data_IF_191235787070
#
_entry.id   IF_191235787070
#
_cell.length_a   1.000
_cell.length_b   1.000
_cell.length_c   1.000
_cell.angle_alpha   90.00
_cell.angle_beta   90.00
_cell.angle_gamma   90.00
#
_symmetry.space_group_name_H-M   'P 1'
#
loop_
_entity.id
_entity.type
_entity.pdbx_description
1 polymer ?
#
# COMPACT_ATOMS: atom_id res chain seq x y z
N UNK A 1 34.97 22.42 16.10
CA UNK A 1 34.67 21.87 17.46
C UNK A 1 34.39 20.83 17.28
N UNK A 2 35.61 19.61 17.00
CA UNK A 2 35.26 18.32 16.54
C UNK A 2 34.43 17.91 18.09
N UNK A 3 32.86 17.38 17.77
CA UNK A 3 32.36 16.76 18.88
C UNK A 3 32.42 15.49 18.63
N UNK A 4 33.20 14.25 20.13
CA UNK A 4 33.41 13.04 19.85
C UNK A 4 31.83 12.55 19.73
N UNK A 5 31.70 11.75 18.45
CA UNK A 5 30.19 10.82 18.44
C UNK A 5 30.72 9.73 19.08
N UNK A 6 29.56 8.96 19.93
CA UNK A 6 29.20 7.77 20.37
C UNK A 6 28.77 7.45 19.04
N UNK A 7 28.95 5.85 19.20
CA UNK A 7 28.80 4.85 17.96
C UNK A 7 27.27 4.87 17.22
N UNK A 8 27.03 5.60 16.47
CA UNK A 8 25.86 5.44 15.56
C UNK A 8 25.19 4.14 15.18
N UNK A 9 23.55 3.86 16.07
CA UNK A 9 22.73 3.18 15.36
C UNK A 9 21.97 3.62 14.35
N UNK A 10 22.48 2.79 13.19
CA UNK A 10 21.81 3.20 12.01
C UNK A 10 19.90 3.33 12.38
N UNK A 11 19.49 4.14 12.03
CA UNK A 11 18.35 4.38 11.96
C UNK A 11 17.01 3.33 11.20
N UNK A 12 17.73 2.53 10.18
CA UNK A 12 17.30 1.52 9.16
C UNK A 12 17.23 0.60 10.22
N UNK A 13 18.19 0.02 11.05
CA UNK A 13 18.35 -1.29 12.19
C UNK A 13 17.45 -1.02 13.13
N UNK A 14 17.55 -0.06 13.80
CA UNK A 14 16.62 0.85 14.66
C UNK A 14 15.17 -0.25 14.46
N UNK A 15 14.39 0.54 13.14
CA UNK A 15 13.41 0.20 11.97
C UNK A 15 12.99 -1.12 11.89
N UNK A 16 14.16 -1.87 11.29
CA UNK A 16 14.12 -3.16 11.22
C UNK A 16 13.66 -3.61 11.68
N UNK A 17 14.65 -3.60 13.55
CA UNK A 17 14.05 -4.41 14.49
C UNK A 17 12.73 -4.31 15.08
N UNK A 18 12.25 -3.17 15.11
CA UNK A 18 10.70 -2.92 15.45
C UNK A 18 10.04 -3.55 14.78
N UNK A 19 10.20 -3.54 13.30
CA UNK A 19 8.64 -3.89 12.64
C UNK A 19 9.01 -5.07 12.23
N UNK A 20 9.86 -6.01 12.10
CA UNK A 20 10.05 -7.19 12.35
C UNK A 20 9.86 -7.78 13.76
N UNK A 21 10.23 -7.45 14.60
CA UNK A 21 9.25 -7.68 15.92
C UNK A 21 8.61 -8.31 16.23
N UNK A 22 7.12 -6.64 15.80
CA UNK A 22 5.93 -6.46 15.73
C UNK A 22 5.27 -7.28 14.90
N UNK A 23 5.72 -7.51 13.92
CA UNK A 23 4.76 -7.89 12.44
C UNK A 23 5.02 -9.10 11.23
N UNK A 24 6.13 -9.33 12.39
CA UNK A 24 6.47 -10.72 11.38
C UNK A 24 5.35 -11.89 11.39
N UNK A 25 5.63 -12.40 10.24
CA UNK A 25 4.17 -13.40 9.75
C UNK A 25 2.87 -12.75 9.66
N UNK A 26 2.62 -11.39 9.33
CA UNK A 26 1.07 -11.15 9.24
C UNK A 26 0.84 -12.11 7.92
N UNK A 27 -0.53 -12.55 7.85
CA UNK A 27 -1.59 -12.28 6.44
C UNK A 27 -1.44 -11.16 5.43
N UNK A 28 -1.94 -11.27 4.16
CA UNK A 28 -2.10 -10.11 3.66
C UNK A 28 -3.32 -9.10 4.09
N UNK A 29 -4.44 -10.25 4.55
CA UNK A 29 -5.71 -9.32 5.44
C UNK A 29 -5.08 -8.92 6.80
N UNK A 30 -4.04 -9.11 7.47
CA UNK A 30 -3.46 -8.69 8.24
C UNK A 30 -3.10 -7.55 8.38
N UNK A 31 -1.88 -7.30 7.37
CA UNK A 31 -1.11 -6.69 6.67
C UNK A 31 -2.33 -5.15 6.57
N UNK A 32 -3.35 -4.92 6.03
CA UNK A 32 -4.20 -4.56 5.54
C UNK A 32 -4.58 -3.71 7.04
N UNK A 33 -4.94 -4.40 7.96
CA UNK A 33 -5.88 -4.14 9.34
C UNK A 33 -5.39 -3.18 9.87
N UNK A 34 -3.54 -3.55 9.50
CA UNK A 34 -2.83 -3.09 10.96
C UNK A 34 -1.63 -1.79 10.29
N UNK A 35 -2.35 -1.37 8.91
CA UNK A 35 -1.40 -0.47 7.94
C UNK A 35 -1.35 0.75 8.36
N UNK A 36 -2.04 1.22 9.25
CA UNK A 36 -2.55 2.58 10.35
C UNK A 36 -1.58 2.43 11.81
N UNK A 37 -1.66 1.15 12.26
CA UNK A 37 -0.51 0.71 13.23
C UNK A 37 0.72 0.90 12.92
N UNK A 38 0.78 0.36 11.46
CA UNK A 38 2.13 0.22 11.63
C UNK A 38 2.74 1.74 11.10
N UNK A 39 1.93 2.25 10.45
CA UNK A 39 2.75 3.79 10.27
C UNK A 39 2.97 4.66 11.80
N UNK A 40 2.00 4.24 12.60
CA UNK A 40 2.11 4.83 13.85
C UNK A 40 3.29 4.80 14.80
N UNK A 41 3.94 3.31 14.24
CA UNK A 41 4.99 3.23 14.82
C UNK A 41 6.43 3.49 14.04
N UNK A 42 6.11 3.27 12.79
CA UNK A 42 6.79 4.71 11.97
C UNK A 42 7.34 5.59 12.24
N UNK A 43 6.33 6.32 12.77
CA UNK A 43 6.45 7.33 13.48
C UNK A 43 6.94 8.11 14.64
N UNK A 44 6.59 6.99 15.66
CA UNK A 44 6.96 6.62 17.42
C UNK A 44 8.75 6.43 16.71
N UNK A 45 9.26 5.69 16.10
CA UNK A 45 10.59 5.17 15.40
C UNK A 45 11.29 6.56 14.92
N UNK A 46 10.84 7.17 13.79
CA UNK A 46 11.54 8.19 13.39
C UNK A 46 11.86 9.32 14.64
N UNK A 47 10.44 9.91 15.27
CA UNK A 47 10.55 10.46 16.72
C UNK A 47 11.90 10.24 17.60
N UNK A 48 11.85 8.70 17.88
CA UNK A 48 12.70 8.50 18.88
C UNK A 48 14.31 8.53 18.52
N UNK A 49 14.17 8.31 17.20
CA UNK A 49 15.62 8.47 16.43
C UNK A 49 16.30 9.97 16.08
N UNK A 50 15.38 10.77 16.33
CA UNK A 50 15.62 12.36 16.29
C UNK A 50 15.77 12.93 17.36
N UNK A 51 14.95 12.35 18.77
CA UNK A 51 15.65 12.44 20.29
C UNK A 51 17.02 11.75 20.02
N UNK A 52 17.22 10.41 19.53
CA UNK A 52 18.54 9.80 20.05
C UNK A 52 20.06 10.66 19.33
N UNK A 53 19.22 11.10 18.11
CA UNK A 53 20.48 12.26 17.64
C UNK A 53 20.93 13.42 18.59
N UNK A 54 19.91 14.29 19.33
CA UNK A 54 20.19 15.06 19.86
C UNK A 54 20.51 14.79 21.09
N UNK A 55 20.51 13.33 22.06
CA UNK A 55 20.83 13.02 22.91
C UNK A 55 22.59 12.69 22.70
N UNK A 56 23.02 12.72 21.81
CA UNK A 56 24.54 12.12 21.58
C UNK A 56 25.59 13.39 21.93
N UNK A 57 24.93 14.81 21.60
CA UNK A 57 25.90 15.97 22.10
C UNK A 57 25.84 16.61 23.34
N UNK A 58 26.84 16.51 23.90
CA UNK A 58 26.66 17.05 25.72
C UNK A 58 26.06 18.45 25.62
N UNK A 59 25.72 19.21 25.06
CA UNK A 59 24.77 20.60 24.84
C UNK A 59 23.57 20.27 25.00
N UNK A 60 23.13 18.63 24.82
CA UNK A 60 21.62 18.22 25.16
C UNK A 60 20.80 16.81 26.10
N UNK A 61 20.31 17.29 26.81
CA UNK A 61 19.98 16.41 27.97
C UNK A 61 18.38 16.32 27.62
N UNK A 62 18.50 14.63 27.22
CA UNK A 62 17.36 14.28 27.56
C UNK A 62 16.40 13.95 28.57
N UNK A 63 15.06 13.53 28.52
CA UNK A 63 14.34 13.51 29.52
C UNK A 63 14.14 12.37 29.90
N UNK A 64 13.26 11.74 31.01
CA UNK A 64 12.49 10.55 30.60
C UNK A 64 11.13 10.42 29.71
N UNK A 65 10.81 11.45 29.51
CA UNK A 65 9.86 11.71 28.35
C UNK A 65 10.33 11.53 27.28
N UNK A 66 9.65 10.35 26.20
CA UNK A 66 10.24 9.93 25.01
C UNK A 66 10.32 11.07 24.19
N UNK A 67 9.93 12.41 24.09
CA UNK A 67 9.49 12.93 22.96
C UNK A 67 10.20 14.41 23.29
N UNK A 68 10.89 14.88 24.49
CA UNK A 68 11.34 15.71 24.96
C UNK A 68 12.91 15.86 25.12
N UNK A 69 13.96 16.95 24.82
CA UNK A 69 15.04 17.28 25.49
C UNK A 69 15.38 19.02 26.00
N UNK A 70 16.55 18.88 26.82
CA UNK A 70 16.63 20.30 26.97
C UNK A 70 17.67 21.04 26.04
N UNK A 71 17.66 22.05 25.52
CA UNK A 71 19.24 22.89 25.07
C UNK A 71 18.78 24.29 25.08
N UNK A 72 19.92 24.70 25.46
CA UNK A 72 20.40 26.31 26.24
C UNK A 72 19.09 26.58 27.21
N UNK A 73 19.08 25.62 27.88
CA UNK A 73 17.70 25.81 29.00
C UNK A 73 16.42 26.30 28.58
N UNK A 74 16.05 25.72 27.50
CA UNK A 74 14.75 25.74 26.58
C UNK A 74 14.76 24.34 26.85
N UNK A 75 13.17 23.65 26.46
CA UNK A 75 12.58 22.19 26.27
C UNK A 75 12.22 22.87 25.29
N UNK A 76 12.28 21.29 24.52
CA UNK A 76 11.98 21.32 23.07
C UNK A 76 11.24 20.16 23.37
N UNK A 77 10.12 19.76 22.40
CA UNK A 77 9.12 18.76 21.59
C UNK A 77 9.69 18.36 20.42
N UNK A 78 9.53 17.15 20.22
CA UNK A 78 9.25 16.67 18.99
C UNK A 78 8.34 16.24 18.83
N UNK A 79 7.78 16.43 17.22
CA UNK A 79 6.19 16.16 16.71
C UNK A 79 6.29 16.08 15.49
N UNK A 80 5.71 14.42 15.43
CA UNK A 80 5.62 13.49 13.91
C UNK A 80 4.18 13.71 13.73
N UNK A 81 3.58 14.05 12.88
CA UNK A 81 1.97 13.16 12.72
C UNK A 81 1.73 13.98 10.88
N UNK A 82 0.64 13.66 10.88
CA UNK A 82 0.23 13.68 9.53
C UNK A 82 -0.33 15.64 9.30
N UNK A 83 -0.34 15.87 7.97
CA UNK A 83 -0.31 17.77 7.92
C UNK A 83 -2.49 17.04 8.14
N UNK A 84 -2.89 18.44 8.43
CA UNK A 84 -4.53 18.18 8.65
C UNK A 84 -4.76 18.99 7.29
N UNK A 85 -4.29 19.62 6.39
CA UNK A 85 -4.30 20.34 5.08
C UNK A 85 -3.92 19.26 4.11
N UNK A 86 -3.06 18.36 4.20
CA UNK A 86 -2.38 17.73 3.15
C UNK A 86 -2.54 16.06 3.90
N UNK A 87 -3.47 15.20 3.91
CA UNK A 87 -3.06 14.25 4.55
C UNK A 87 -2.38 12.94 4.38
N UNK A 88 -1.78 13.49 3.11
CA UNK A 88 -0.53 12.22 2.26
C UNK A 88 1.34 12.98 3.02
N UNK A 89 0.54 14.49 3.08
CA UNK A 89 1.68 14.75 3.92
C UNK A 89 2.54 14.68 5.25
N UNK A 90 3.63 14.27 6.17
CA UNK A 90 3.97 14.50 6.93
C UNK A 90 4.57 15.89 7.47
N UNK A 91 4.23 16.10 8.91
CA UNK A 91 4.85 17.22 9.38
C UNK A 91 5.88 16.80 10.59
N UNK A 92 7.23 17.53 10.11
CA UNK A 92 7.80 17.15 11.56
C UNK A 92 7.90 18.64 12.27
N UNK A 93 7.76 18.45 13.55
CA UNK A 93 7.81 20.00 14.08
C UNK A 93 8.83 19.87 15.39
N UNK A 94 10.08 20.29 15.58
CA UNK A 94 10.01 20.95 17.14
C UNK A 94 10.05 22.11 17.56
N UNK A 95 9.53 21.98 18.93
CA UNK A 95 8.96 23.22 19.45
C UNK A 95 9.31 23.62 20.79
N UNK A 96 9.61 24.99 20.72
CA UNK A 96 9.58 25.28 22.41
C UNK A 96 8.57 25.12 23.01
N UNK A 97 8.48 24.23 24.07
CA UNK A 97 7.13 23.58 25.00
C UNK A 97 6.76 25.03 25.56
N UNK A 98 7.44 26.50 25.91
CA UNK A 98 7.03 27.30 26.80
C UNK A 98 6.48 28.45 25.56
N UNK A 99 7.07 28.56 24.26
CA UNK A 99 7.24 29.20 23.41
C UNK A 99 6.92 28.75 22.36
N UNK A 100 5.37 27.70 21.60
CA UNK A 100 5.11 26.82 20.43
C UNK A 100 5.18 27.73 19.32
N UNK A 101 4.42 29.30 19.40
CA UNK A 101 4.57 30.32 18.27
C UNK A 101 5.77 30.83 17.73
N UNK A 102 7.03 30.51 18.48
CA UNK A 102 8.24 31.44 18.44
C UNK A 102 8.60 31.21 17.16
N UNK A 103 10.01 32.18 16.63
CA UNK A 103 10.15 31.82 15.49
C UNK A 103 10.92 31.00 14.95
N UNK A 104 10.51 30.14 13.92
CA UNK A 104 10.55 29.24 13.15
C UNK A 104 11.56 29.32 11.92
N UNK A 105 12.45 28.09 11.88
CA UNK A 105 12.94 28.17 10.39
C UNK A 105 12.62 26.64 9.64
N UNK A 106 11.64 27.13 8.83
CA UNK A 106 10.92 26.11 7.56
C UNK A 106 11.94 25.35 6.85
N UNK A 107 12.45 24.06 6.68
CA UNK A 107 13.07 23.15 6.14
C UNK A 107 11.99 22.68 4.73
N UNK A 108 12.16 22.86 3.41
CA UNK A 108 11.26 22.61 2.61
C UNK A 108 10.99 20.98 2.82
N UNK A 109 9.87 20.93 1.46
CA UNK A 109 9.50 19.39 1.86
C UNK A 109 10.68 18.19 0.58
N UNK A 110 10.58 17.06 1.70
CA UNK A 110 11.46 16.27 0.65
C UNK A 110 9.81 14.95 0.64
N UNK A 111 10.29 14.74 -0.17
CA UNK A 111 9.67 13.61 -1.26
C UNK A 111 10.55 12.00 -0.85
N UNK A 112 9.68 11.46 -0.19
CA UNK A 112 10.19 10.07 -0.50
C UNK A 112 8.87 9.18 -0.77
N UNK A 113 9.98 7.80 -2.02
CA UNK A 113 8.99 7.07 -2.42
C UNK A 113 8.62 5.68 -1.57
N UNK A 114 7.05 5.23 -1.52
CA UNK A 114 7.27 4.05 -1.36
C UNK A 114 5.45 3.83 -1.16
N UNK A 115 5.23 2.30 -0.69
CA UNK A 115 4.03 1.37 -0.42
C UNK A 115 3.36 2.36 0.72
N UNK A 116 3.79 2.99 2.03
CA UNK A 116 2.98 3.70 2.83
C UNK A 116 2.00 4.69 2.42
N UNK A 117 1.62 5.65 3.65
CA UNK A 117 0.89 6.15 3.85
C UNK A 117 1.46 7.97 3.35
N UNK A 118 2.58 8.34 3.69
CA UNK A 118 3.17 9.70 3.12
C UNK A 118 3.64 9.88 2.00
N UNK A 119 3.52 10.61 1.15
CA UNK A 119 4.91 11.04 0.20
C UNK A 119 6.13 12.22 0.19
N UNK A 120 5.58 12.96 1.20
CA UNK A 120 6.65 13.85 1.35
C UNK A 120 6.60 14.18 2.84
N UNK A 121 7.40 14.64 3.64
CA UNK A 121 7.22 16.05 4.25
C UNK A 121 8.16 17.13 4.66
N UNK A 122 7.52 17.79 5.27
CA UNK A 122 8.00 19.12 5.98
C UNK A 122 8.64 19.09 7.40
N UNK A 123 9.42 20.25 7.37
CA UNK A 123 9.95 20.46 8.77
C UNK A 123 10.09 21.39 9.39
N UNK A 124 9.50 21.65 10.68
CA UNK A 124 9.89 22.98 11.14
C UNK A 124 10.93 22.94 12.25
N UNK A 125 12.04 23.58 12.23
CA UNK A 125 12.65 23.59 13.73
C UNK A 125 12.48 25.47 14.29
N UNK A 126 12.86 25.31 15.69
CA UNK A 126 13.11 27.20 15.59
C UNK A 126 14.31 27.44 15.62
N UNK A 127 14.52 28.30 15.21
CA UNK A 127 15.62 29.11 14.50
C UNK A 127 17.11 28.77 15.90
N UNK A 128 17.01 28.35 16.63
CA UNK A 128 18.20 27.81 17.62
C UNK A 128 18.27 26.77 17.64
N UNK A 129 17.97 25.62 16.38
CA UNK A 129 18.29 24.34 16.25
C UNK A 129 18.45 24.57 14.55
N UNK A 130 18.23 25.66 13.81
CA UNK A 130 18.58 25.51 12.55
C UNK A 130 19.57 24.69 12.06
N UNK A 131 20.83 24.78 12.87
CA UNK A 131 21.92 24.48 12.30
C UNK A 131 21.79 22.47 12.19
N UNK A 132 20.53 22.07 13.04
CA UNK A 132 19.73 20.37 13.09
C UNK A 132 19.25 20.46 11.57
N UNK A 133 18.90 21.09 11.28
CA UNK A 133 17.50 20.64 10.27
C UNK A 133 17.78 19.89 9.56
N UNK A 134 19.07 19.99 8.70
CA UNK A 134 19.18 18.94 7.49
C UNK A 134 19.92 17.49 7.89
N UNK A 135 20.34 17.71 9.17
CA UNK A 135 20.46 15.74 9.87
C UNK A 135 19.29 15.33 10.42
N UNK A 136 18.05 16.38 11.24
CA UNK A 136 16.53 15.53 11.42
C UNK A 136 16.26 15.39 10.21
N UNK A 137 15.76 16.10 9.07
CA UNK A 137 15.61 15.61 8.07
C UNK A 137 16.37 14.74 7.36
N UNK A 138 17.31 13.91 7.37
CA UNK A 138 18.16 13.03 7.09
C UNK A 138 17.52 11.71 7.50
N UNK A 139 17.86 11.88 9.09
CA UNK A 139 17.38 11.15 10.11
C UNK A 139 15.39 10.77 9.44
N UNK A 140 14.58 11.09 9.96
CA UNK A 140 13.18 11.27 9.19
C UNK A 140 13.24 10.12 7.94
N UNK A 141 13.86 10.69 7.11
CA UNK A 141 13.95 10.38 5.40
C UNK A 141 14.73 9.21 5.16
N UNK A 142 15.61 8.91 6.05
CA UNK A 142 16.12 7.44 6.08
C UNK A 142 15.22 6.42 7.41
N UNK A 143 14.58 6.10 7.99
CA UNK A 143 13.21 5.90 8.60
C UNK A 143 12.33 5.71 7.79
N UNK A 144 11.89 7.03 6.70
CA UNK A 144 10.65 6.19 6.15
C UNK A 144 10.62 5.49 5.06
N UNK A 145 11.90 5.70 4.20
CA UNK A 145 12.87 5.29 2.86
C UNK A 145 12.75 3.43 3.35
N UNK A 146 13.63 3.52 4.94
CA UNK A 146 13.97 1.87 5.24
C UNK A 146 12.62 1.22 5.17
N UNK A 147 10.96 1.93 6.11
CA UNK A 147 10.03 1.38 6.21
C UNK A 147 9.48 1.02 4.99
N UNK A 148 9.39 1.62 4.33
CA UNK A 148 8.46 1.35 2.86
C UNK A 148 8.98 0.55 2.13
N UNK A 149 10.35 0.40 1.99
CA UNK A 149 11.23 -0.74 1.44
C UNK A 149 10.60 -1.68 2.27
N UNK A 150 11.08 -2.18 3.52
CA UNK A 150 10.36 -3.13 4.55
C UNK A 150 9.20 -3.54 4.08
N UNK A 151 8.32 -2.69 4.02
CA UNK A 151 7.08 -3.37 3.45
C UNK A 151 6.54 -3.44 2.10
N UNK A 152 6.89 -3.09 1.22
CA UNK A 152 7.26 -3.69 0.21
C UNK A 152 7.49 -4.78 0.31
N UNK A 153 8.85 -5.62 0.74
CA UNK A 153 9.08 -6.71 0.91
C UNK A 153 8.48 -7.57 1.53
N UNK A 154 7.55 -7.03 2.59
CA UNK A 154 6.58 -8.14 3.34
C UNK A 154 5.78 -8.30 2.11
N UNK A 155 4.66 -7.27 1.89
CA UNK A 155 3.98 -7.46 0.93
C UNK A 155 4.04 -8.21 -0.60
N UNK A 156 5.96 -8.10 -1.13
CA UNK A 156 5.62 -9.48 -2.23
C UNK A 156 6.00 -10.51 -1.70
N UNK A 157 6.94 -10.87 -0.25
CA UNK A 157 6.69 -12.17 0.16
C UNK A 157 5.34 -12.75 0.75
N UNK A 158 4.49 -12.25 0.70
CA UNK A 158 2.99 -12.53 1.28
C UNK A 158 2.10 -12.81 0.13
N UNK A 159 2.11 -12.00 -0.73
CA UNK A 159 1.76 -12.22 -2.66
C UNK A 159 2.56 -13.36 -3.17
N UNK A 160 3.27 -13.58 -3.16
CA UNK A 160 4.39 -14.81 -3.38
C UNK A 160 3.85 -16.26 -2.66
N UNK A 161 3.18 -16.28 -1.41
CA UNK A 161 3.09 -17.20 -0.39
C UNK A 161 1.52 -17.78 -1.14
N UNK A 162 0.71 -16.23 -1.95
CA UNK A 162 -0.78 -17.02 -1.96
C UNK A 162 -0.88 -17.23 -3.45
N UNK A 163 0.46 -16.45 -4.17
CA UNK A 163 0.14 -16.70 -5.85
C UNK A 163 0.80 -17.91 -6.16
N UNK A 164 0.04 -19.06 -6.91
CA UNK A 164 0.62 -20.05 -7.48
C UNK A 164 -0.02 -20.42 -8.49
N UNK A 165 0.14 -20.60 -9.66
CA UNK A 165 -0.05 -21.46 -10.85
C UNK A 165 -1.17 -20.83 -11.14
N UNK A 166 -2.41 -19.93 -10.91
CA UNK A 166 -3.36 -20.16 -11.94
C UNK A 166 -3.02 -18.48 -13.17
N UNK A 167 -2.46 -17.35 -12.13
CA UNK A 167 -2.67 -16.00 -12.19
C UNK A 167 -0.88 -16.32 -13.55
N UNK A 168 -0.05 -17.21 -12.59
CA UNK A 168 1.20 -17.33 -13.54
C UNK A 168 1.02 -17.66 -15.10
N UNK A 169 0.33 -19.12 -14.65
CA UNK A 169 -0.11 -19.71 -16.26
C UNK A 169 -0.44 -18.38 -17.18
N UNK A 170 -1.48 -18.08 -17.24
CA UNK A 170 -2.14 -16.81 -17.81
C UNK A 170 -1.22 -15.46 -18.10
N UNK A 171 -0.32 -14.71 -17.30
CA UNK A 171 0.51 -13.74 -17.69
C UNK A 171 1.66 -14.42 -18.47
N UNK A 172 2.41 -15.46 -18.00
CA UNK A 172 3.35 -16.48 -19.06
C UNK A 172 2.85 -16.33 -20.25
N UNK A 173 1.65 -16.90 -20.75
CA UNK A 173 1.07 -17.12 -21.83
C UNK A 173 0.89 -15.32 -22.83
N UNK A 174 0.55 -14.72 -21.72
CA UNK A 174 0.57 -13.43 -22.34
C UNK A 174 1.41 -13.06 -22.87
N UNK A 175 2.86 -12.57 -22.02
CA UNK A 175 4.01 -12.42 -22.41
C UNK A 175 4.95 -13.10 -23.35
N UNK A 176 4.89 -13.97 -23.59
CA UNK A 176 5.48 -14.80 -24.63
C UNK A 176 5.01 -14.46 -26.01
N UNK A 177 3.34 -14.33 -25.78
CA UNK A 177 2.45 -14.21 -26.96
C UNK A 177 2.35 -12.26 -27.86
N UNK A 178 2.83 -11.46 -26.48
CA UNK A 178 3.22 -9.80 -26.68
C UNK A 178 4.93 -9.67 -27.18
N UNK A 179 5.45 -10.38 -26.20
CA UNK A 179 7.06 -10.47 -26.84
C UNK A 179 7.34 -10.63 -27.99
N UNK A 180 6.79 -11.93 -29.19
CA UNK A 180 6.30 -12.34 -29.84
C UNK A 180 5.82 -11.26 -30.49
N UNK A 181 5.77 -10.44 -30.92
CA UNK A 181 5.02 -8.72 -31.37
C UNK A 181 5.92 -7.55 -30.65
N UNK A 182 7.00 -8.00 -30.43
CA UNK A 182 7.99 -6.90 -29.55
C UNK A 182 7.06 -5.82 -28.64
N UNK A 183 5.77 -6.33 -28.00
CA UNK A 183 5.25 -5.52 -27.53
C UNK A 183 5.16 -5.45 -25.38
N UNK A 184 6.14 -6.54 -25.37
CA UNK A 184 6.31 -7.39 -23.82
C UNK A 184 5.99 -6.65 -22.94
N UNK A 185 6.22 -5.53 -22.79
CA UNK A 185 5.63 -4.14 -21.78
C UNK A 185 4.49 -3.70 -21.67
N UNK A 186 3.20 -4.84 -22.58
CA UNK A 186 2.14 -4.10 -22.22
C UNK A 186 1.47 -5.24 -21.22
N UNK A 187 1.85 -6.75 -20.74
CA UNK A 187 1.61 -7.14 -20.33
C UNK A 187 0.86 -7.38 -18.95
N UNK A 188 2.05 -6.29 -18.06
CA UNK A 188 1.71 -5.97 -16.93
C UNK A 188 0.78 -4.74 -16.83
N UNK A 189 0.27 -4.10 -18.11
CA UNK A 189 -0.86 -3.32 -18.44
C UNK A 189 -2.51 -4.34 -18.06
N UNK A 190 -2.01 -4.84 -18.27
CA UNK A 190 -3.31 -6.43 -18.53
C UNK A 190 -3.70 -6.67 -16.94
N UNK A 191 -5.04 -6.96 -16.89
CA UNK A 191 -5.37 -7.39 -15.61
C UNK A 191 -6.42 -8.74 -16.07
N UNK A 192 -6.13 -9.39 -15.77
CA UNK A 192 -7.05 -10.91 -15.40
C UNK A 192 -7.82 -10.69 -14.29
N UNK A 193 -9.02 -11.19 -14.80
CA UNK A 193 -10.11 -11.26 -13.40
C UNK A 193 -11.40 -12.69 -13.83
N UNK A 194 -12.19 -13.26 -12.70
CA UNK A 194 -12.39 -14.03 -12.96
C UNK A 194 -13.77 -14.00 -12.40
N UNK A 195 -14.82 -14.10 -13.06
CA UNK A 195 -16.31 -13.74 -12.42
C UNK A 195 -17.28 -15.18 -12.26
N UNK A 196 -17.47 -15.75 -12.24
CA UNK A 196 -18.87 -16.12 -11.16
C UNK A 196 -20.23 -15.56 -11.20
N UNK A 197 -21.95 -16.13 -11.02
CA UNK A 197 -22.77 -15.77 -10.83
C UNK A 197 -22.60 -14.83 -9.79
N UNK A 198 -21.77 -15.28 -8.57
CA UNK A 198 -22.02 -14.61 -7.23
C UNK A 198 -20.72 -13.12 -6.67
N UNK A 199 -19.50 -13.74 -7.56
CA UNK A 199 -18.74 -12.57 -7.58
C UNK A 199 -17.67 -13.03 -8.68
N UNK A 200 -16.46 -11.75 -8.51
CA UNK A 200 -15.31 -11.86 -9.36
C UNK A 200 -14.17 -11.89 -8.47
N UNK A 201 -13.01 -12.07 -8.99
CA UNK A 201 -11.73 -12.11 -8.09
C UNK A 201 -10.63 -11.34 -8.99
N UNK A 202 -9.58 -10.36 -8.93
CA UNK A 202 -8.37 -10.72 -9.96
C UNK A 202 -7.59 -11.71 -10.14
N UNK A 203 -7.08 -12.05 -10.77
CA UNK A 203 -5.98 -13.23 -11.09
C UNK A 203 -4.90 -12.39 -11.39
N UNK A 204 -4.03 -11.75 -10.19
CA UNK A 204 -3.05 -11.08 -10.93
C UNK A 204 -1.83 -11.83 -10.13
N UNK A 205 -0.06 -11.97 -11.28
CA UNK A 205 0.68 -12.19 -11.21
C UNK A 205 1.87 -11.01 -10.03
N UNK A 206 3.08 -11.17 -9.77
CA UNK A 206 3.27 -11.23 -8.85
C UNK A 206 3.77 -9.45 -9.76
N UNK A 207 4.44 -9.38 -11.01
CA UNK A 207 4.32 -8.34 -12.03
C UNK A 207 3.67 -8.12 -11.98
N UNK A 208 2.42 -8.29 -12.21
CA UNK A 208 1.19 -7.08 -12.65
C UNK A 208 0.71 -6.30 -11.38
N UNK A 209 1.22 -6.91 -10.05
CA UNK A 209 1.06 -6.28 -8.36
C UNK A 209 1.82 -5.58 -8.51
N UNK A 210 3.37 -5.59 -8.89
CA UNK A 210 4.12 -4.38 -8.61
C UNK A 210 3.81 -3.15 -9.88
N UNK A 211 3.58 -3.64 -11.08
CA UNK A 211 2.80 -2.67 -11.89
C UNK A 211 2.06 -1.71 -11.11
N UNK A 212 0.80 -2.43 -10.64
CA UNK A 212 -0.29 -1.89 -10.28
C UNK A 212 0.10 -0.90 -8.86
N UNK A 213 0.84 -1.28 -8.09
CA UNK A 213 1.75 -0.55 -6.85
C UNK A 213 2.64 0.70 -7.02
N UNK A 214 3.82 0.46 -8.15
CA UNK A 214 4.36 1.83 -8.68
C UNK A 214 3.03 2.61 -9.39
N UNK A 215 1.55 2.52 -10.44
CA UNK A 215 1.16 3.31 -10.73
C UNK A 215 0.35 4.06 -9.34
N UNK A 216 0.01 3.19 -8.12
CA UNK A 216 -0.45 3.64 -6.81
C UNK A 216 0.31 4.87 -6.08
N UNK A 217 2.26 4.64 -6.16
CA UNK A 217 2.96 5.04 -6.10
C UNK A 217 2.77 6.90 -6.38
N UNK A 218 2.46 7.13 -7.59
CA UNK A 218 2.20 8.05 -8.25
C UNK A 218 1.31 9.24 -7.58
N UNK A 219 0.81 8.88 -6.85
CA UNK A 219 -0.65 9.30 -6.10
C UNK A 219 -1.20 10.53 -6.50
N UNK A 220 -1.38 10.28 -7.89
CA UNK A 220 -2.14 10.97 -8.79
C UNK A 220 -3.53 11.57 -8.11
N UNK A 221 -4.24 11.16 -6.96
CA UNK A 221 -5.43 11.28 -6.30
C UNK A 221 -5.51 11.49 -4.75
N UNK A 222 -5.99 11.60 -4.27
CA UNK A 222 -6.13 12.12 -2.76
C UNK A 222 -6.55 11.09 -2.36
N UNK A 223 -6.56 9.67 -1.23
CA UNK A 223 -6.74 8.70 -0.52
C UNK A 223 -6.54 8.53 1.09
N UNK A 224 -7.70 8.11 1.81
CA UNK A 224 -7.44 7.70 2.88
C UNK A 224 -6.88 6.57 3.38
N UNK A 225 -6.40 5.44 2.21
CA UNK A 225 -5.61 4.50 2.03
C UNK A 225 -4.10 4.92 1.59
N UNK A 226 -3.34 3.85 1.89
CA UNK A 226 -1.77 3.83 0.81
C UNK A 226 -2.23 2.93 -0.14
N UNK A 227 -1.39 2.99 -0.94
CA UNK A 227 -0.91 2.43 -1.83
C UNK A 227 -0.50 1.13 -1.78
N UNK A 228 0.18 0.71 -0.69
CA UNK A 228 0.13 -1.00 -0.68
C UNK A 228 -1.99 -1.63 0.04
N UNK A 229 -2.36 -0.41 0.88
CA UNK A 229 -3.41 -1.11 1.10
C UNK A 229 -5.04 -1.01 -0.05
N UNK A 230 -4.56 -0.46 -1.23
CA UNK A 230 -5.48 -0.87 -2.35
C UNK A 230 -5.01 -1.69 -2.91
N UNK A 231 -3.67 -2.09 -2.84
CA UNK A 231 -3.33 -2.87 -3.92
C UNK A 231 -3.63 -4.44 -3.15
N UNK A 232 -3.59 -4.91 -1.49
CA UNK A 232 -4.16 -5.80 -0.45
C UNK A 232 -5.27 -5.94 -0.61
N UNK A 233 -5.93 -4.97 -0.82
CA UNK A 233 -8.01 -4.79 -1.33
C UNK A 233 -8.34 -5.29 -2.48
N UNK A 234 -7.34 -4.78 -3.88
CA UNK A 234 -7.69 -5.22 -4.79
C UNK A 234 -7.73 -7.26 -4.80
N UNK A 235 -6.38 -7.84 -3.99
CA UNK A 235 -6.49 -9.11 -3.97
C UNK A 235 -7.23 -9.87 -2.91
N UNK A 236 -7.53 -8.96 -2.12
CA UNK A 236 -8.26 -9.82 -1.12
C UNK A 236 -9.80 -9.32 -1.72
N UNK A 237 -10.64 -8.68 -2.67
CA UNK A 237 -11.74 -8.19 -2.74
C UNK A 237 -12.34 -9.18 -3.56
N UNK A 238 -13.49 -9.95 -2.92
CA UNK A 238 -14.47 -10.21 -3.69
C UNK A 238 -15.60 -9.46 -4.48
N UNK A 239 -16.04 -9.52 -5.78
CA UNK A 239 -16.46 -8.31 -6.49
C UNK A 239 -17.73 -9.39 -6.17
N UNK A 240 -18.98 -8.08 -5.96
CA UNK A 240 -20.61 -8.54 -6.76
C UNK A 240 -20.28 -8.67 -8.08
N UNK A 241 -20.70 -9.78 -8.66
CA UNK A 241 -20.82 -9.82 -9.99
C UNK A 241 -21.68 -9.25 -10.53
N UNK A 242 -23.17 -8.96 -10.34
CA UNK A 242 -24.42 -8.23 -10.70
C UNK A 242 -23.69 -6.54 -10.84
N UNK A 243 -22.36 -6.02 -10.11
CA UNK A 243 -22.63 -5.03 -9.87
C UNK A 243 -20.86 -4.47 -10.03
N UNK A 244 -20.49 -5.77 -11.41
CA UNK A 244 -19.00 -5.36 -12.24
C UNK A 244 -19.08 -4.62 -13.29
N UNK A 245 -18.55 -4.20 -13.85
CA UNK A 245 -18.57 -3.63 -15.19
C UNK A 245 -18.36 -4.69 -16.26
N UNK A 246 -17.80 -5.41 -15.95
CA UNK A 246 -17.58 -6.99 -16.87
C UNK A 246 -18.61 -7.78 -17.08
N UNK A 247 -19.87 -7.74 -16.66
CA UNK A 247 -20.71 -8.31 -16.49
C UNK A 247 -21.52 -8.12 -18.01
N UNK A 248 -21.95 -6.46 -17.99
CA UNK A 248 -21.92 -6.44 -19.62
C UNK A 248 -21.58 -7.20 -20.64
N UNK A 249 -19.64 -7.04 -21.14
CA UNK A 249 -18.99 -7.75 -21.42
C UNK A 249 -18.93 -9.23 -21.54
N UNK A 250 -19.21 -9.65 -20.71
CA UNK A 250 -19.71 -11.13 -20.21
C UNK A 250 -20.58 -11.72 -20.95
N UNK A 251 -21.91 -10.67 -20.79
CA UNK A 251 -23.72 -11.18 -21.06
C UNK A 251 -23.53 -10.98 -22.24
N UNK A 252 -23.19 -10.16 -23.24
CA UNK A 252 -22.99 -10.21 -24.42
C UNK A 252 -22.02 -11.01 -25.33
N UNK A 253 -20.92 -11.74 -24.69
CA UNK A 253 -19.63 -12.08 -24.91
C UNK A 253 -18.92 -11.58 -26.12
N UNK A 254 -18.42 -10.15 -25.92
CA UNK A 254 -18.31 -8.98 -26.66
C UNK A 254 -17.53 -8.13 -25.91
N UNK A 255 -16.11 -7.54 -26.62
CA UNK A 255 -15.53 -6.99 -26.38
C UNK A 255 -16.37 -5.25 -25.58
N UNK A 256 -16.36 -4.56 -24.68
CA UNK A 256 -16.99 -3.58 -24.10
C UNK A 256 -16.02 -2.65 -23.57
N UNK A 257 -16.00 -1.30 -23.70
CA UNK A 257 -15.27 -0.27 -23.14
C UNK A 257 -17.06 0.85 -22.55
N UNK A 258 -15.95 0.84 -21.26
CA UNK A 258 -16.51 1.27 -20.08
C UNK A 258 -15.73 3.23 -19.66
N UNK A 259 -16.75 4.12 -19.76
CA UNK A 259 -15.93 5.47 -19.01
C UNK A 259 -16.10 4.92 -17.54
N UNK A 260 -15.25 5.02 -16.42
CA UNK A 260 -15.20 4.73 -15.15
C UNK A 260 -15.86 5.92 -14.13
N UNK A 261 -15.76 7.17 -15.05
CA UNK A 261 -16.70 8.37 -14.86
C UNK A 261 -18.53 7.88 -14.68
N UNK A 262 -18.64 6.70 -15.46
CA UNK A 262 -19.84 6.90 -15.84
C UNK A 262 -20.30 5.02 -14.45
N UNK A 263 -19.56 4.74 -14.29
CA UNK A 263 -19.37 3.79 -13.41
C UNK A 263 -20.71 3.44 -12.68
N UNK A 264 -21.55 2.60 -12.09
CA UNK A 264 -22.33 2.72 -10.80
C UNK A 264 -21.77 2.42 -9.71
N UNK A 265 -20.50 2.11 -9.25
CA UNK A 265 -20.09 1.65 -8.35
C UNK A 265 -19.42 2.81 -6.62
N UNK A 266 -19.55 3.77 -7.04
CA UNK A 266 -19.09 5.10 -6.77
C UNK A 266 -19.24 5.21 -5.41
N UNK A 267 -20.64 4.11 -4.44
CA UNK A 267 -21.11 4.09 -2.92
C UNK A 267 -20.51 2.94 -2.35
N UNK A 268 -20.59 1.76 -3.17
CA UNK A 268 -20.10 0.50 -2.27
C UNK A 268 -19.05 -0.34 -2.27
N UNK A 269 -18.21 0.65 -3.18
CA UNK A 269 -16.58 -0.16 -3.27
C UNK A 269 -15.58 1.00 -3.69
N UNK A 270 -15.75 2.27 -3.12
CA UNK A 270 -15.01 3.28 -3.41
C UNK A 270 -13.55 3.30 -3.50
N UNK A 271 -12.81 2.02 -2.84
CA UNK A 271 -11.35 1.78 -2.73
C UNK A 271 -10.78 1.20 -4.07
N UNK A 272 -11.52 0.29 -4.50
CA UNK A 272 -11.40 -0.78 -6.15
C UNK A 272 -11.52 0.43 -6.78
N UNK A 273 -12.67 1.46 -7.12
CA UNK A 273 -12.75 2.56 -7.72
C UNK A 273 -11.87 3.63 -7.85
N UNK A 274 -11.06 3.81 -7.25
CA UNK A 274 -10.06 4.73 -7.00
C UNK A 274 -8.78 3.85 -7.40
N UNK A 275 -8.68 2.58 -7.09
CA UNK A 275 -7.77 1.73 -7.28
C UNK A 275 -7.66 1.79 -9.29
N UNK A 276 -8.70 1.21 -9.75
CA UNK A 276 -9.12 1.13 -11.15
C UNK A 276 -8.70 2.61 -12.04
N UNK A 277 -9.71 3.27 -11.67
CA UNK A 277 -9.12 4.90 -12.18
C UNK A 277 -7.46 5.25 -11.74
N UNK A 278 -6.84 4.44 -11.41
CA UNK A 278 -5.61 5.21 -11.19
C UNK A 278 -4.64 4.41 -11.89
N UNK A 279 -5.17 3.03 -12.19
CA UNK A 279 -4.77 1.99 -12.60
C UNK A 279 -5.03 1.88 -14.58
N UNK A 280 -6.20 3.04 -15.04
CA UNK A 280 -6.09 3.34 -16.33
C UNK A 280 -5.90 4.87 -16.61
N UNK A 281 -5.45 5.65 -15.47
CA UNK A 281 -4.99 7.29 -15.34
C UNK A 281 -6.39 8.13 -15.61
N UNK A 282 -7.62 8.09 -14.95
CA UNK A 282 -8.79 8.25 -15.13
C UNK A 282 -9.33 8.10 -16.35
N UNK A 283 -9.37 7.27 -17.31
CA UNK A 283 -9.37 6.56 -18.56
C UNK A 283 -10.53 5.94 -18.80
N UNK A 284 -11.27 5.48 -19.89
CA UNK A 284 -11.82 4.20 -19.82
C UNK A 284 -11.16 2.96 -19.72
N UNK A 285 -12.10 1.66 -19.25
CA UNK A 285 -11.75 0.69 -18.97
C UNK A 285 -12.33 -0.14 -20.59
N UNK A 286 -11.22 -0.84 -21.07
CA UNK A 286 -11.84 -1.91 -21.89
C UNK A 286 -11.80 -3.34 -21.44
N UNK A 287 -13.00 -4.04 -21.47
CA UNK A 287 -12.89 -5.54 -21.27
C UNK A 287 -13.26 -6.54 -22.32
N UNK A 288 -12.52 -7.51 -22.22
CA UNK A 288 -12.11 -8.40 -23.43
C UNK A 288 -12.85 -10.01 -22.46
N UNK A 289 -13.78 -10.80 -22.95
CA UNK A 289 -14.06 -11.90 -22.07
C UNK A 289 -13.14 -13.29 -23.17
N UNK A 290 -12.29 -13.65 -22.18
CA UNK A 290 -11.52 -14.86 -23.17
C UNK A 290 -11.94 -16.16 -23.01
N UNK A 291 -12.82 -16.38 -21.90
CA UNK A 291 -13.88 -17.94 -22.16
C UNK A 291 -14.41 -18.10 -20.68
N UNK A 292 -14.99 -19.43 -20.66
CA UNK A 292 -15.53 -20.04 -19.39
C UNK A 292 -14.93 -21.53 -19.20
N UNK A 293 -15.27 -21.91 -17.97
CA UNK A 293 -15.46 -22.89 -17.40
C UNK A 293 -16.43 -23.39 -16.38
N UNK A 294 -17.34 -23.72 -16.82
CA UNK A 294 -18.74 -24.06 -15.60
C UNK A 294 -19.28 -22.40 -15.65
N UNK A 295 -19.73 -21.97 -14.76
CA UNK A 295 -20.14 -20.87 -14.76
C UNK A 295 -19.26 -19.49 -14.35
N UNK A 296 -18.15 -20.30 -14.47
CA UNK A 296 -17.02 -19.25 -14.10
C UNK A 296 -16.54 -18.78 -15.68
N UNK A 297 -16.65 -17.11 -15.46
CA UNK A 297 -15.98 -16.31 -16.47
C UNK A 297 -14.80 -16.11 -16.44
N UNK A 298 -13.53 -16.34 -17.55
CA UNK A 298 -12.41 -15.51 -16.97
C UNK A 298 -12.78 -13.95 -18.47
N UNK A 299 -12.23 -13.13 -17.87
CA UNK A 299 -11.90 -11.57 -18.67
C UNK A 299 -10.61 -11.13 -18.25
N UNK A 300 -10.39 -10.47 -19.67
CA UNK A 300 -8.88 -9.66 -19.99
C UNK A 300 -9.29 -8.15 -19.56
N UNK A 301 -8.84 -7.12 -19.07
CA UNK A 301 -9.32 -5.74 -18.57
C UNK A 301 -7.61 -5.23 -18.76
N UNK A 302 -8.07 -4.07 -19.71
CA UNK A 302 -6.73 -3.06 -19.81
C UNK A 302 -7.54 -1.66 -19.95
N UNK A 303 -6.48 -0.52 -19.98
CA UNK A 303 -7.23 0.84 -20.07
C UNK A 303 -7.35 0.91 -21.78
N UNK A 304 -8.24 1.64 -22.14
CA UNK A 304 -8.91 1.19 -23.90
C UNK A 304 -8.01 2.08 -24.70
N UNK A 305 -7.34 2.59 -24.02
CA UNK A 305 -5.75 3.46 -25.02
C UNK A 305 -4.96 2.35 -25.32
N UNK A 306 -5.14 1.22 -25.01
CA UNK A 306 -4.35 -0.10 -25.53
C UNK A 306 -4.76 -1.14 -26.35
N UNK A 307 -6.27 -0.12 -26.95
CA UNK A 307 -7.14 -1.02 -27.39
C UNK A 307 -6.46 -2.15 -28.95
N UNK A 308 -5.97 -1.24 -29.51
CA UNK A 308 -5.35 -1.04 -30.83
C UNK A 308 -4.57 -2.04 -30.94
N UNK A 309 -3.92 -2.06 -29.96
CA UNK A 309 -2.29 -3.36 -29.66
C UNK A 309 -3.05 -4.01 -29.39
N UNK A 310 -3.69 -4.36 -27.67
CA UNK A 310 -4.06 -5.48 -27.20
C UNK A 310 -5.25 -6.33 -27.64
N UNK A 311 -6.64 -5.38 -28.30
CA UNK A 311 -7.64 -6.14 -29.11
C UNK A 311 -7.08 -7.38 -30.01
N UNK A 312 -6.13 -7.33 -31.39
CA UNK A 312 -5.96 -8.03 -31.82
C UNK A 312 -5.49 -9.48 -31.22
N UNK A 313 -4.50 -9.28 -30.14
CA UNK A 313 -3.75 -9.92 -29.70
C UNK A 313 -4.72 -11.40 -29.06
N UNK A 314 -5.51 -10.75 -27.97
CA UNK A 314 -6.94 -11.51 -27.24
C UNK A 314 -7.92 -12.04 -28.74
N UNK A 315 -8.07 -11.36 -29.89
CA UNK A 315 -8.80 -12.25 -30.80
C UNK A 315 -8.08 -13.42 -31.55
N UNK A 316 -6.84 -13.21 -31.51
CA UNK A 316 -6.50 -14.13 -32.32
C UNK A 316 -5.93 -15.41 -31.30
N UNK A 317 -5.76 -15.53 -30.26
CA UNK A 317 -5.09 -15.85 -29.26
C UNK A 317 -6.02 -16.65 -28.02
N UNK A 318 -7.79 -16.34 -28.63
CA UNK A 318 -8.57 -16.49 -27.35
C UNK A 318 -8.96 -18.14 -26.76
N UNK A 319 -8.92 -18.73 -27.89
CA UNK A 319 -8.67 -20.46 -27.62
C UNK A 319 -7.89 -20.97 -27.10
N UNK A 320 -6.61 -20.19 -27.18
CA UNK A 320 -5.58 -20.86 -25.89
C UNK A 320 -5.29 -19.88 -24.58
N UNK A 321 -6.16 -18.84 -24.34
CA UNK A 321 -6.29 -18.32 -23.50
C UNK A 321 -7.47 -19.23 -22.67
N UNK A 322 -8.30 -19.72 -23.32
CA UNK A 322 -9.60 -20.21 -22.73
C UNK A 322 -9.07 -22.23 -22.44
N UNK A 323 -7.90 -22.39 -23.57
CA UNK A 323 -6.81 -23.86 -23.01
C UNK A 323 -6.48 -23.66 -21.59
N UNK A 324 -5.92 -22.63 -21.43
CA UNK A 324 -4.74 -22.31 -20.27
C UNK A 324 -5.85 -22.32 -19.18
N UNK A 325 -6.78 -21.50 -19.40
CA UNK A 325 -8.26 -21.41 -17.97
C UNK A 325 -8.42 -22.69 -17.84
N UNK A 326 -8.91 -23.42 -18.94
CA UNK A 326 -9.69 -24.97 -18.28
C UNK A 326 -8.41 -25.81 -17.55
N UNK A 327 -6.97 -26.01 -17.97
CA UNK A 327 -6.06 -26.75 -17.57
C UNK A 327 -6.01 -25.90 -16.31
N UNK A 328 -6.01 -24.87 -15.66
CA UNK A 328 -5.46 -24.70 -14.70
C UNK A 328 -6.66 -24.08 -13.54
N UNK A 329 -7.87 -24.68 -13.82
CA UNK A 329 -9.27 -24.61 -12.87
C UNK A 329 -8.67 -24.68 -11.50
N UNK A 330 -8.33 -26.30 -11.01
CA UNK A 330 -8.16 -26.67 -10.00
C UNK A 330 -7.01 -26.24 -9.28
N UNK A 331 -6.09 -25.50 -10.06
CA UNK A 331 -5.10 -24.59 -9.28
C UNK A 331 -5.89 -23.47 -8.95
N UNK A 332 -6.66 -22.32 -9.71
CA UNK A 332 -7.58 -21.42 -9.17
C UNK A 332 -8.15 -21.41 -7.86
N UNK A 333 -9.09 -22.52 -7.89
CA UNK A 333 -10.03 -23.00 -6.29
C UNK A 333 -9.23 -23.16 -5.25
N UNK A 334 -7.67 -23.56 -5.50
CA UNK A 334 -6.91 -23.40 -4.16
C UNK A 334 -6.36 -21.76 -4.17
N UNK A 335 -5.92 -21.04 -4.84
CA UNK A 335 -5.86 -20.20 -4.96
C UNK A 335 -6.54 -19.01 -4.16
N UNK A 336 -7.85 -18.93 -4.48
CA UNK A 336 -9.40 -18.21 -4.18
C UNK A 336 -9.03 -18.89 -2.61
N UNK A 337 -8.91 -20.34 -2.52
CA UNK A 337 -9.27 -20.41 -0.83
C UNK A 337 -8.01 -19.69 -0.25
N UNK A 338 -6.56 -19.69 -0.55
CA UNK A 338 -6.04 -19.33 0.05
C UNK A 338 -5.78 -18.00 0.49
N UNK A 339 -6.50 -16.82 -0.69
CA UNK A 339 -6.78 -15.48 -0.09
C UNK A 339 -7.51 -15.32 0.47
N UNK A 340 -8.65 -15.99 0.18
CA UNK A 340 -9.73 -16.02 1.39
C UNK A 340 -9.30 -16.47 2.97
N UNK A 341 -8.95 -17.24 2.79
CA UNK A 341 -8.18 -17.34 3.86
C UNK A 341 -7.25 -16.46 4.75
N UNK A 342 -6.47 -15.87 4.05
CA UNK A 342 -5.89 -14.75 5.03
C UNK A 342 -6.40 -13.39 5.23
N UNK A 343 -7.46 -13.42 4.49
CA UNK A 343 -8.72 -12.36 5.05
C UNK A 343 -9.78 -12.65 6.24
N UNK A 344 -9.93 -13.91 6.11
CA UNK A 344 -10.73 -14.61 7.36
C UNK A 344 -9.77 -14.51 8.93
N UNK A 345 -8.77 -14.70 8.63
CA UNK A 345 -7.83 -14.74 10.03
C UNK A 345 -8.09 -13.58 10.22
N UNK A 346 -7.39 -12.32 9.96
CA UNK A 346 -7.60 -11.02 10.08
C UNK A 346 -9.03 -10.60 10.24
N UNK A 347 -10.36 -10.95 9.97
CA UNK A 347 -11.88 -10.61 10.61
C UNK A 347 -11.47 -11.13 12.09
N UNK A 348 -11.46 -12.42 12.06
CA UNK A 348 -11.02 -13.22 13.78
C UNK A 348 -10.37 -12.53 14.57
N UNK A 349 -9.19 -12.07 13.79
CA UNK A 349 -8.61 -10.92 14.63
C UNK A 349 -9.00 -9.89 15.13
N UNK A 350 -9.45 -8.93 14.46
CA UNK A 350 -10.37 -7.76 14.35
C UNK A 350 -11.48 -8.22 15.64
N UNK A 351 -12.17 -9.61 15.06
CA UNK A 351 -13.30 -9.64 16.44
C UNK A 351 -12.54 -10.22 17.82
N UNK A 352 -11.65 -10.50 18.05
CA UNK A 352 -10.78 -11.05 19.07
C UNK A 352 -10.61 -9.71 19.68
N UNK A 353 -9.97 -8.74 19.50
CA UNK A 353 -9.78 -7.54 19.46
C UNK A 353 -10.31 -6.60 19.76
N UNK A 354 -11.36 -6.49 19.57
CA UNK A 354 -12.76 -5.91 19.81
C UNK A 354 -13.25 -6.30 20.69
N UNK A 355 -12.86 -7.64 20.94
CA UNK A 355 -13.38 -8.45 22.41
C UNK A 355 -12.50 -8.66 23.69
N UNK A 356 -11.40 -8.43 23.20
CA UNK A 356 -10.47 -7.75 23.94
C UNK A 356 -10.38 -6.49 24.47
N UNK A 357 -10.83 -5.35 23.93
CA UNK A 357 -10.82 -4.14 24.21
C UNK A 357 -12.20 -3.89 24.90
N UNK A 358 -13.58 -4.58 24.82
CA UNK A 358 -14.69 -4.74 25.53
C UNK A 358 -14.51 -5.10 26.88
N UNK A 359 -13.77 -6.25 26.88
CA UNK A 359 -13.48 -6.93 28.23
C UNK A 359 -12.89 -5.86 28.64
N UNK A 360 -11.57 -5.66 28.28
CA UNK A 360 -10.97 -4.61 28.71
C UNK A 360 -11.29 -2.96 29.67
N UNK A 361 -12.10 -2.50 28.30
CA UNK A 361 -13.14 -1.46 29.46
C UNK A 361 -13.96 -2.00 29.99
N UNK A 362 -14.68 -2.88 30.25
CA UNK A 362 -16.12 -3.18 31.16
C UNK A 362 -15.01 -3.97 32.43
N UNK A 363 -14.22 -4.47 32.32
CA UNK A 363 -13.47 -4.80 33.34
C UNK A 363 -13.17 -4.17 33.89
N UNK A 364 -12.03 -2.82 33.50
CA UNK A 364 -11.30 -1.78 34.35
C UNK A 364 -12.10 -1.39 35.54
N UNK A 365 -13.13 -0.70 35.27
CA UNK A 365 -14.18 -0.01 36.73
C UNK A 365 -14.66 -1.42 37.60
N UNK A 366 -13.93 -2.52 37.85
CA UNK A 366 -14.21 -3.52 38.30
C UNK A 366 -12.94 -4.01 39.43
N UNK A 367 -11.75 -3.69 38.69
CA UNK A 367 -10.18 -3.71 39.12
C UNK A 367 -9.80 -2.74 39.18
N UNK A 368 -10.25 -1.52 39.60
CA UNK A 368 -9.71 -0.44 40.47
C UNK A 368 -10.34 -0.21 41.20
#
# INVERSE_FOLDING_TARGET
MEIERKSQTDPANALHFVLSAKYSGLTLGELRLQARQIEDDIRDVAQAEVINHFSQFASFRQLAAPREFFFRNKLYSVHVAGAVRNPMRLEVCILDVREPTGPTHAWGPKAFDGAGYFRDFDLQVPHALQGYAETVAEIVFQVYVAAYAWLEAELFKLVKAVEQGFADALYQYLRTVLNAEERGGLADRVWFSIFSEKSGYYALDGKAIEAILDVLKQRRYVSDLSPLSHVVSLIGLQMPSAKSLSMDAITSRRYTEYSLQKAAYVSDMSDIFKTEEQMTLGGAYAIFPLGAVGDQQLVAAFPSSLRDDLRPVFEKNREVFQLVYQQEVRSLKRHIARIQASFRRADRAEYAGMAGRFLSEVLKPWLS
#
